data_IF_737322925028
#
_entry.id   IF_737322925028
#
_cell.length_a   1.000
_cell.length_b   1.000
_cell.length_c   1.000
_cell.angle_alpha   90.00
_cell.angle_beta   90.00
_cell.angle_gamma   90.00
#
_symmetry.space_group_name_H-M   'P 1'
#
loop_
_entity.id
_entity.type
_entity.pdbx_description
1 polymer ?
#
# COMPACT_ATOMS: atom_id res chain seq x y z
N UNK A 1 4.39 3.36 16.65
CA UNK A 1 4.14 4.51 15.17
C UNK A 1 4.01 5.57 15.96
N UNK A 2 3.91 7.02 15.96
CA UNK A 2 3.70 7.92 16.85
C UNK A 2 2.27 8.32 16.40
N UNK A 3 1.57 7.79 15.58
CA UNK A 3 0.10 8.37 15.49
C UNK A 3 -1.03 7.26 15.98
N UNK A 4 -0.19 5.84 15.82
CA UNK A 4 -0.65 4.66 16.63
C UNK A 4 -0.11 3.51 17.23
N UNK A 5 -0.90 3.17 17.64
CA UNK A 5 -0.21 1.93 18.90
C UNK A 5 0.33 0.57 17.77
N UNK A 6 0.64 0.68 16.84
CA UNK A 6 1.44 -0.25 16.30
C UNK A 6 2.59 -0.30 16.13
N UNK A 7 3.60 -1.24 16.02
CA UNK A 7 5.03 -1.59 16.67
C UNK A 7 5.79 -1.87 15.25
N UNK A 8 7.07 -1.69 14.83
CA UNK A 8 7.52 -2.22 13.72
C UNK A 8 9.56 -2.52 13.66
N UNK A 9 9.42 -3.13 13.43
CA UNK A 9 11.13 -3.66 13.85
C UNK A 9 12.15 -2.62 12.98
N UNK A 10 11.36 -2.22 11.93
CA UNK A 10 12.18 -1.22 10.70
C UNK A 10 11.39 -0.38 10.07
N UNK A 11 12.48 0.58 10.53
CA UNK A 11 12.17 2.54 10.40
C UNK A 11 11.43 2.29 8.66
N UNK A 12 12.06 1.98 7.85
CA UNK A 12 11.03 1.31 6.39
C UNK A 12 9.77 1.19 6.54
N UNK A 13 9.86 0.17 7.40
CA UNK A 13 8.00 -0.41 7.74
C UNK A 13 7.46 0.18 8.25
N UNK A 14 7.78 1.55 9.61
CA UNK A 14 7.17 2.45 10.34
C UNK A 14 7.07 3.56 8.79
N UNK A 15 8.03 3.82 8.18
CA UNK A 15 7.88 4.86 7.02
C UNK A 15 6.66 4.61 6.20
N UNK A 16 6.77 3.71 5.69
CA UNK A 16 5.75 3.09 4.77
C UNK A 16 4.11 3.21 5.44
N UNK A 17 4.05 2.21 6.76
CA UNK A 17 2.62 2.43 7.70
C UNK A 17 2.00 4.05 7.55
N UNK A 18 2.98 4.61 7.98
CA UNK A 18 2.66 6.59 8.42
C UNK A 18 1.88 6.58 6.98
N UNK A 19 2.80 6.62 5.78
CA UNK A 19 2.14 7.02 4.46
C UNK A 19 1.06 6.61 4.24
N UNK A 20 0.76 5.32 4.41
CA UNK A 20 -0.16 4.47 4.00
C UNK A 20 -1.31 4.94 4.75
N UNK A 21 -1.25 5.15 5.96
CA UNK A 21 -2.51 4.59 7.27
C UNK A 21 -3.01 6.69 7.64
N UNK A 22 -1.91 7.28 7.56
CA UNK A 22 -2.09 8.26 8.56
C UNK A 22 -1.72 9.62 7.45
N UNK A 23 -0.89 9.93 6.45
CA UNK A 23 -0.62 10.72 5.62
C UNK A 23 -1.60 10.43 4.54
N UNK A 24 -2.72 9.44 4.02
CA UNK A 24 -3.85 9.60 3.05
C UNK A 24 -2.74 9.44 1.67
N UNK A 25 -1.65 8.95 2.32
CA UNK A 25 -0.89 8.58 0.61
C UNK A 25 -1.73 7.86 -0.52
N UNK A 26 -2.04 8.66 -1.58
CA UNK A 26 -2.82 8.25 -2.73
C UNK A 26 -2.03 7.25 -3.29
N UNK A 27 -2.78 5.86 -3.17
CA UNK A 27 -2.47 4.69 -3.51
C UNK A 27 -2.38 4.66 -4.91
N UNK A 28 -1.39 4.07 -5.75
CA UNK A 28 -0.77 4.12 -7.09
C UNK A 28 -2.25 3.25 -7.23
N UNK A 29 -3.36 3.58 -8.46
CA UNK A 29 -4.62 3.24 -8.89
C UNK A 29 -4.04 2.42 -10.24
N UNK A 30 -4.67 1.59 -11.03
CA UNK A 30 -4.28 0.59 -11.68
C UNK A 30 -5.33 1.32 -12.82
N UNK A 31 -4.98 1.78 -13.61
CA UNK A 31 -6.35 2.21 -14.79
C UNK A 31 -7.19 1.90 -15.50
N UNK A 32 -6.73 0.47 -15.47
CA UNK A 32 -7.72 -0.52 -16.18
C UNK A 32 -8.60 -1.47 -15.18
N UNK A 33 -7.97 -1.45 -13.85
CA UNK A 33 -8.91 -2.27 -12.96
C UNK A 33 -9.39 -1.54 -11.59
N UNK A 34 -8.95 -0.54 -11.32
CA UNK A 34 -9.48 0.50 -10.27
C UNK A 34 -8.72 0.05 -9.04
N UNK A 35 -7.59 -0.72 -9.41
CA UNK A 35 -7.40 -1.64 -8.09
C UNK A 35 -6.05 -0.97 -7.30
N UNK A 36 -5.97 -0.64 -6.19
CA UNK A 36 -5.25 0.41 -5.64
C UNK A 36 -3.52 -0.43 -4.94
N UNK A 37 -3.06 0.28 -5.20
CA UNK A 37 -1.12 -0.37 -4.34
C UNK A 37 -1.27 0.61 -3.85
N UNK A 38 -0.54 0.15 -2.12
CA UNK A 38 0.43 0.95 -1.64
C UNK A 38 1.63 0.85 -1.79
N UNK A 39 2.44 0.31 -3.13
CA UNK A 39 4.00 0.08 -3.61
C UNK A 39 3.70 0.64 -5.08
N UNK A 40 4.78 0.82 -5.83
CA UNK A 40 5.05 1.25 -6.97
C UNK A 40 5.51 -0.03 -7.76
N UNK A 41 6.06 -1.14 -6.70
CA UNK A 41 6.66 -2.26 -7.33
C UNK A 41 5.48 -3.17 -7.57
N UNK A 42 4.59 -3.09 -6.85
CA UNK A 42 3.19 -4.03 -6.18
C UNK A 42 2.08 -3.23 -7.34
N UNK A 43 2.10 -1.93 -7.98
CA UNK A 43 1.51 -1.90 -9.07
C UNK A 43 2.33 -2.63 -10.39
N UNK A 44 3.14 -2.31 -10.47
CA UNK A 44 4.02 -3.01 -11.55
C UNK A 44 3.89 -4.44 -12.21
N UNK A 45 4.13 -5.16 -11.10
CA UNK A 45 3.87 -6.51 -10.86
C UNK A 45 2.67 -6.74 -11.36
N UNK A 46 1.42 -5.80 -11.03
CA UNK A 46 0.16 -6.39 -10.83
C UNK A 46 -0.17 -6.04 -12.07
N UNK A 47 0.85 -4.80 -13.39
CA UNK A 47 0.73 -4.25 -14.69
C UNK A 47 1.28 -5.58 -15.48
N UNK A 48 2.33 -6.26 -15.02
CA UNK A 48 2.67 -7.40 -15.36
C UNK A 48 2.06 -8.45 -16.13
N UNK A 49 0.92 -9.01 -14.97
CA UNK A 49 0.75 -10.26 -14.49
C UNK A 49 -1.22 -9.88 -14.72
N UNK A 50 -1.16 -8.63 -14.84
CA UNK A 50 -2.73 -8.50 -14.86
C UNK A 50 -3.96 -8.87 -13.91
N UNK A 51 -3.30 -9.53 -12.79
CA UNK A 51 -4.26 -10.33 -11.45
C UNK A 51 -4.10 -9.19 -10.39
N UNK A 52 -5.44 -9.19 -10.17
CA UNK A 52 -5.74 -7.62 -9.25
C UNK A 52 -6.18 -8.69 -7.96
N UNK A 53 -4.80 -8.84 -7.09
CA UNK A 53 -5.28 -9.08 -5.97
C UNK A 53 -5.48 -8.09 -4.69
N UNK A 54 -6.68 -7.40 -4.89
CA UNK A 54 -6.65 -6.16 -3.57
C UNK A 54 -5.86 -6.62 -2.50
N UNK A 55 -5.09 -6.14 -2.00
CA UNK A 55 -4.32 -6.41 -0.44
C UNK A 55 -4.74 -5.55 0.22
N UNK A 56 -6.01 -4.70 0.44
CA UNK A 56 -6.75 -3.72 1.52
C UNK A 56 -8.11 -4.04 1.58
N UNK A 57 -8.10 -5.47 1.47
CA UNK A 57 -9.62 -5.80 2.27
C UNK A 57 -9.21 -7.15 3.32
N UNK A 58 -8.94 -6.23 4.84
CA UNK A 58 -8.84 -7.25 6.00
C UNK A 58 -9.04 -5.98 6.72
N UNK A 59 -10.05 -5.95 7.46
CA UNK A 59 -10.93 -5.40 8.70
C UNK A 59 -10.62 -3.99 9.25
#
# INVERSE_FOLDING_TARGET
>A
CTKCSKTFSRARDLQRHIRSVHTGHKMNKCEICGCSFTRMDSLLRHQRNKTCNNINARS
#
